data_IF_236924124046
#
_entry.id   IF_236924124046
#
_cell.length_a   1.000
_cell.length_b   1.000
_cell.length_c   1.000
_cell.angle_alpha   90.00
_cell.angle_beta   90.00
_cell.angle_gamma   90.00
#
_symmetry.space_group_name_H-M   'P 1'
#
loop_
_entity.id
_entity.type
_entity.pdbx_description
1 polymer ?
#
# COMPACT_ATOMS: atom_id res chain seq x y z
N UNK A 1 -14.94 -19.32 13.62
CA UNK A 1 -13.19 -19.31 14.84
C UNK A 1 -12.57 -20.16 14.37
N UNK A 2 -11.38 -19.50 14.51
CA UNK A 2 -10.01 -20.84 14.87
C UNK A 2 -9.60 -20.56 16.02
N UNK A 3 -9.63 -21.80 16.63
CA UNK A 3 -9.30 -21.81 18.31
C UNK A 3 -7.57 -22.79 18.32
N UNK A 4 -6.18 -21.72 18.79
CA UNK A 4 -5.47 -22.25 18.51
C UNK A 4 -4.70 -22.75 20.31
N UNK A 5 -4.37 -23.43 20.59
CA UNK A 5 -3.90 -23.63 21.98
C UNK A 5 -2.25 -23.96 21.99
N UNK A 6 -1.96 -22.47 23.27
CA UNK A 6 -0.94 -22.69 23.60
C UNK A 6 0.00 -23.11 24.46
N UNK A 7 -1.12 -24.20 25.35
CA UNK A 7 -0.84 -24.66 26.50
C UNK A 7 0.57 -25.57 26.60
N UNK A 8 1.38 -26.00 25.44
CA UNK A 8 2.47 -26.70 25.25
C UNK A 8 3.65 -26.00 25.70
N UNK A 9 3.86 -25.02 24.54
CA UNK A 9 4.80 -24.02 24.58
C UNK A 9 5.20 -22.51 24.94
N UNK A 10 3.69 -21.91 25.15
CA UNK A 10 3.09 -20.79 25.15
C UNK A 10 3.53 -19.91 23.96
N UNK A 11 3.21 -20.36 23.11
CA UNK A 11 2.94 -19.83 21.75
C UNK A 11 2.15 -20.14 20.91
N UNK A 12 1.37 -19.24 20.11
CA UNK A 12 0.44 -19.20 19.35
C UNK A 12 0.59 -18.50 17.58
N UNK A 13 0.85 -19.12 16.93
CA UNK A 13 1.11 -18.48 15.48
C UNK A 13 -0.06 -18.89 14.56
N UNK A 14 -0.30 -17.46 13.72
CA UNK A 14 -1.52 -17.51 12.63
C UNK A 14 -0.91 -16.68 11.57
N UNK A 15 -1.24 -16.91 10.64
CA UNK A 15 -1.05 -16.66 9.25
C UNK A 15 -1.78 -15.78 9.16
N UNK A 16 -2.09 -14.23 8.69
CA UNK A 16 -2.89 -13.86 7.75
C UNK A 16 -2.75 -13.84 6.42
N UNK A 17 -3.97 -14.57 5.52
CA UNK A 17 -3.63 -14.45 4.14
C UNK A 17 -4.93 -13.03 3.46
N UNK A 18 -5.09 -12.36 3.95
CA UNK A 18 -5.74 -11.28 3.82
C UNK A 18 -5.52 -10.08 4.67
N UNK A 19 -5.51 -9.02 4.22
CA UNK A 19 -5.02 -7.15 4.54
C UNK A 19 -6.58 -6.88 5.01
N UNK A 20 -6.35 -6.20 6.14
CA UNK A 20 -7.65 -5.32 6.64
C UNK A 20 -7.12 -5.35 8.66
N UNK A 21 -8.09 -5.29 9.29
CA UNK A 21 -8.49 -4.86 10.53
C UNK A 21 -9.21 -6.37 10.98
N UNK A 22 -8.37 -7.07 11.91
CA UNK A 22 -8.97 -8.24 12.16
C UNK A 22 -9.32 -8.37 14.19
N UNK A 23 -10.36 -8.77 14.73
CA UNK A 23 -9.97 -9.19 15.98
C UNK A 23 -10.16 -10.38 16.42
N UNK A 24 -8.79 -10.08 17.17
CA UNK A 24 -8.86 -11.65 18.02
C UNK A 24 -8.96 -12.13 19.28
N UNK A 25 -9.51 -13.00 19.82
CA UNK A 25 -9.70 -12.90 21.51
C UNK A 25 -8.44 -13.55 21.96
N UNK A 26 -7.53 -13.30 23.20
CA UNK A 26 -6.64 -14.27 23.43
C UNK A 26 -6.93 -14.27 24.72
N UNK A 27 -7.22 -15.47 25.52
CA UNK A 27 -7.78 -15.94 26.55
C UNK A 27 -6.69 -16.90 27.54
N UNK A 28 -7.14 -17.22 28.66
CA UNK A 28 -6.53 -18.28 29.68
C UNK A 28 -7.40 -18.48 30.53
N UNK A 29 -7.55 -19.73 30.77
CA UNK A 29 -8.54 -20.81 32.07
C UNK A 29 -7.45 -21.34 33.15
N UNK A 30 -7.75 -21.06 33.84
CA UNK A 30 -7.60 -21.28 35.50
C UNK A 30 -7.66 -22.47 35.60
N UNK A 31 -6.94 -22.92 36.32
CA UNK A 31 -7.14 -24.64 37.46
C UNK A 31 -8.69 -25.06 37.45
N UNK A 32 -9.86 -23.68 37.86
CA UNK A 32 -11.39 -23.95 38.43
C UNK A 32 -11.93 -23.61 37.27
N UNK A 33 -11.34 -23.67 36.27
CA UNK A 33 -12.32 -23.50 34.71
C UNK A 33 -13.03 -21.82 34.59
N UNK A 34 -12.42 -21.31 35.48
CA UNK A 34 -12.50 -19.43 34.79
C UNK A 34 -11.74 -19.32 33.66
N UNK A 35 -12.81 -18.37 33.21
CA UNK A 35 -11.87 -18.30 31.25
C UNK A 35 -12.03 -17.03 31.39
N UNK A 36 -10.95 -16.11 31.21
CA UNK A 36 -10.45 -14.76 30.89
C UNK A 36 -10.01 -14.60 29.74
N UNK A 37 -10.57 -13.10 29.13
CA UNK A 37 -10.30 -13.46 27.63
C UNK A 37 -9.96 -11.33 27.12
N UNK A 38 -8.82 -11.29 26.85
CA UNK A 38 -8.84 -10.29 26.29
C UNK A 38 -8.77 -9.80 24.50
N UNK A 39 -9.71 -8.84 23.89
CA UNK A 39 -9.35 -8.64 22.68
C UNK A 39 -8.96 -7.71 22.43
N UNK A 40 -7.83 -7.99 20.94
CA UNK A 40 -6.76 -7.28 20.28
C UNK A 40 -7.20 -7.06 19.41
N UNK A 41 -6.95 -6.49 18.48
CA UNK A 41 -7.25 -5.25 17.28
C UNK A 41 -5.53 -5.94 16.71
N UNK A 42 -6.01 -6.32 15.60
CA UNK A 42 -4.22 -7.15 14.61
C UNK A 42 -5.10 -6.10 13.08
N UNK A 43 -3.31 -5.48 12.52
CA UNK A 43 -3.66 -4.70 11.27
C UNK A 43 -2.81 -5.11 10.36
N UNK A 44 -3.37 -5.78 9.21
CA UNK A 44 -2.51 -6.05 8.51
C UNK A 44 -2.48 -5.48 7.25
N UNK A 45 -1.47 -4.71 7.05
CA UNK A 45 -1.00 -3.48 5.73
C UNK A 45 -1.00 -4.33 4.26
N UNK A 46 -1.12 -3.87 2.85
CA UNK A 46 -1.16 -4.80 1.74
C UNK A 46 -0.06 -3.93 1.61
N UNK A 47 1.03 -4.59 0.77
CA UNK A 47 2.04 -4.13 0.25
C UNK A 47 1.99 -4.65 -1.67
N UNK A 48 1.81 -4.02 -2.77
CA UNK A 48 1.74 -4.16 -3.98
C UNK A 48 2.83 -3.43 -4.43
N UNK A 49 3.95 -4.53 -5.41
CA UNK A 49 5.20 -3.79 -5.89
C UNK A 49 4.47 -4.38 -7.70
N UNK A 50 4.89 -2.90 -8.74
CA UNK A 50 4.80 -3.64 -10.06
C UNK A 50 5.90 -2.85 -10.66
N UNK A 51 6.21 -2.94 -11.78
CA UNK A 51 6.96 -2.40 -12.81
C UNK A 51 6.73 -2.69 -14.24
N UNK A 52 6.76 -1.82 -15.28
CA UNK A 52 6.82 -1.56 -16.68
C UNK A 52 7.95 -1.32 -16.93
N UNK A 53 8.73 -2.30 -17.73
CA UNK A 53 10.42 -1.95 -18.51
C UNK A 53 10.14 -1.56 -19.58
N UNK A 54 10.84 -0.68 -19.83
CA UNK A 54 11.23 -0.21 -21.56
C UNK A 54 10.16 -0.14 -22.03
N UNK A 55 9.24 0.74 -21.87
CA UNK A 55 7.80 1.41 -22.31
C UNK A 55 8.18 2.98 -22.56
N UNK A 56 7.34 2.78 -23.55
CA UNK A 56 6.95 4.68 -24.09
C UNK A 56 5.60 5.05 -23.37
N UNK A 57 4.69 3.95 -23.13
CA UNK A 57 3.02 4.23 -22.34
C UNK A 57 2.98 3.32 -21.80
N UNK A 58 3.50 3.82 -20.05
CA UNK A 58 3.07 2.70 -19.23
C UNK A 58 1.94 2.72 -18.89
N UNK A 59 1.91 1.17 -18.46
CA UNK A 59 0.20 0.45 -18.41
C UNK A 59 0.17 0.91 -16.96
N UNK A 60 -1.69 1.18 -16.87
CA UNK A 60 -1.89 1.83 -15.54
C UNK A 60 -2.44 0.71 -14.66
N UNK A 61 -1.55 1.22 -13.39
CA UNK A 61 -1.82 -0.03 -12.14
C UNK A 61 -2.66 0.14 -11.40
N UNK A 62 -3.35 -1.35 -11.40
CA UNK A 62 -4.77 -1.15 -10.37
C UNK A 62 -4.75 -1.21 -9.10
N UNK A 63 -4.88 -0.36 -8.30
CA UNK A 63 -4.99 -0.46 -6.57
C UNK A 63 -6.04 -0.71 -6.01
N UNK A 64 -6.27 -2.41 -6.04
CA UNK A 64 -7.58 -2.82 -4.93
C UNK A 64 -7.69 -2.27 -3.49
N UNK A 65 -8.55 -1.41 -3.31
CA UNK A 65 -8.77 -0.58 -2.04
C UNK A 65 -9.82 -1.23 -0.74
N UNK A 66 -10.76 -1.83 -1.80
CA UNK A 66 -11.51 -3.04 -0.83
C UNK A 66 -10.84 -3.87 0.22
N UNK A 67 -11.19 -3.45 1.50
CA UNK A 67 -10.86 -4.26 2.61
C UNK A 67 -10.98 -6.09 2.31
N UNK A 68 -10.31 -6.77 2.50
CA UNK A 68 -10.76 -8.53 2.41
C UNK A 68 -11.44 -8.60 3.26
N UNK A 69 -11.73 -7.98 4.39
CA UNK A 69 -12.42 -8.39 5.95
C UNK A 69 -13.78 -7.19 5.62
N UNK A 70 -14.96 -7.85 6.75
CA UNK A 70 -15.76 -6.68 7.26
C UNK A 70 -15.43 -5.91 8.22
N UNK A 71 -14.60 -4.88 7.64
CA UNK A 71 -13.99 -3.95 8.33
C UNK A 71 -13.94 -2.57 7.83
N UNK A 72 -13.69 -1.51 8.45
CA UNK A 72 -13.72 -0.34 7.95
C UNK A 72 -12.46 -0.01 6.69
N UNK A 73 -12.72 1.05 6.11
CA UNK A 73 -12.01 1.59 4.61
C UNK A 73 -10.36 1.70 4.95
N UNK A 74 -9.58 1.53 3.73
CA UNK A 74 -8.27 2.03 4.38
C UNK A 74 -8.01 3.40 4.66
N UNK A 75 -7.31 3.98 5.86
CA UNK A 75 -7.10 5.39 6.12
C UNK A 75 -6.14 5.78 4.98
N UNK A 76 -5.53 4.93 4.31
CA UNK A 76 -4.38 5.56 3.57
C UNK A 76 -4.00 4.62 2.65
N UNK A 77 -3.68 5.42 1.00
CA UNK A 77 -2.45 4.63 0.31
C UNK A 77 -1.47 5.81 0.04
N UNK A 78 -0.24 4.93 0.26
CA UNK A 78 1.12 5.25 0.24
C UNK A 78 1.62 4.59 -0.76
N UNK A 79 1.93 5.38 -1.87
CA UNK A 79 2.35 5.75 -3.11
C UNK A 79 4.28 6.09 -3.15
N UNK A 80 4.67 5.06 -3.63
CA UNK A 80 6.50 5.44 -4.20
C UNK A 80 6.59 5.11 -5.24
N UNK A 81 7.16 5.59 -6.33
CA UNK A 81 6.68 5.24 -7.72
C UNK A 81 8.35 5.86 -7.71
N UNK A 82 9.08 5.08 -9.02
CA UNK A 82 10.05 5.74 -9.59
C UNK A 82 10.04 5.83 -11.20
N UNK A 83 10.72 6.74 -11.64
CA UNK A 83 10.60 6.31 -13.51
C UNK A 83 12.03 6.56 -13.70
N UNK A 84 12.59 6.05 -14.12
CA UNK A 84 13.70 5.71 -14.84
C UNK A 84 14.10 6.15 -16.48
N UNK A 85 14.80 7.20 -16.69
CA UNK A 85 14.98 7.01 -18.05
C UNK A 85 16.75 6.80 -18.43
N UNK A 86 16.73 5.25 -19.04
CA UNK A 86 17.67 4.41 -18.71
C UNK A 86 18.69 5.20 -19.47
N UNK A 87 19.97 5.18 -19.59
CA UNK A 87 21.04 5.43 -20.58
C UNK A 87 21.21 5.01 -21.58
N UNK A 88 20.69 5.70 -22.73
CA UNK A 88 20.54 4.54 -24.11
C UNK A 88 22.22 4.55 -24.64
N UNK A 89 23.19 3.83 -25.10
CA UNK A 89 24.21 3.81 -25.53
C UNK A 89 24.23 4.16 -27.16
N UNK A 90 23.72 4.88 -27.64
CA UNK A 90 23.70 5.41 -28.87
C UNK A 90 24.53 5.79 -29.76
N UNK A 91 25.29 5.07 -30.13
CA UNK A 91 26.80 5.37 -31.32
C UNK A 91 25.95 6.53 -32.51
N UNK A 92 26.56 7.64 -31.79
CA UNK A 92 26.17 8.73 -33.12
C UNK A 92 25.51 10.11 -32.26
N UNK A 93 24.67 11.40 -33.50
CA UNK A 93 24.61 12.41 -32.83
C UNK A 93 22.79 12.21 -31.95
N UNK A 94 22.70 11.04 -31.93
CA UNK A 94 21.33 10.73 -30.89
C UNK A 94 21.75 10.51 -29.54
N UNK A 95 21.74 11.78 -29.65
CA UNK A 95 21.64 11.50 -27.31
C UNK A 95 20.25 11.22 -27.07
N UNK A 96 19.91 10.06 -26.16
CA UNK A 96 18.92 9.94 -25.48
C UNK A 96 18.11 10.94 -25.30
N UNK A 97 17.01 11.12 -24.95
CA UNK A 97 16.02 12.06 -25.13
C UNK A 97 15.63 12.95 -23.96
N UNK A 98 14.95 13.98 -23.45
CA UNK A 98 14.37 14.56 -22.17
C UNK A 98 12.90 13.95 -22.29
N UNK A 99 12.93 13.43 -21.16
CA UNK A 99 10.80 13.22 -21.02
C UNK A 99 10.67 13.75 -19.95
N UNK A 100 9.58 14.07 -20.27
CA UNK A 100 8.21 14.93 -18.88
C UNK A 100 7.50 13.64 -18.24
N UNK A 101 7.67 13.82 -17.97
CA UNK A 101 6.82 12.39 -16.29
C UNK A 101 5.83 13.59 -15.65
N UNK A 102 4.64 12.84 -15.47
CA UNK A 102 3.47 13.07 -14.31
C UNK A 102 2.69 11.78 -13.93
N UNK A 103 2.45 11.83 -13.38
CA UNK A 103 1.86 11.06 -12.33
C UNK A 103 0.78 11.30 -12.08
N UNK A 104 -0.43 10.56 -12.10
CA UNK A 104 -1.55 10.47 -11.62
C UNK A 104 -2.45 9.77 -10.83
N UNK A 105 -3.21 9.99 -9.76
CA UNK A 105 -4.20 9.02 -9.49
C UNK A 105 -5.52 9.09 -9.09
N UNK A 106 -6.07 8.53 -9.76
CA UNK A 106 -7.43 8.05 -9.62
C UNK A 106 -8.51 7.24 -8.76
N UNK A 107 -9.42 7.79 -8.52
CA UNK A 107 -10.65 7.33 -7.16
C UNK A 107 -11.28 6.11 -7.87
N UNK A 108 -11.90 5.54 -7.01
CA UNK A 108 -12.41 4.26 -7.58
C UNK A 108 -13.72 4.62 -8.54
N UNK A 109 -13.98 6.18 -8.69
CA UNK A 109 -14.73 6.83 -10.04
C UNK A 109 -14.22 6.97 -10.94
N UNK A 110 -12.94 6.93 -11.47
CA UNK A 110 -11.97 7.27 -12.25
C UNK A 110 -12.11 8.94 -12.58
N UNK A 111 -12.00 9.33 -10.91
CA UNK A 111 -11.90 11.14 -11.16
C UNK A 111 -10.03 11.06 -10.43
N UNK A 112 -10.12 12.29 -10.92
CA UNK A 112 -8.12 12.54 -10.37
C UNK A 112 -8.53 12.83 -9.43
N UNK A 113 -7.72 12.40 -8.32
CA UNK A 113 -7.68 12.75 -6.86
C UNK A 113 -6.77 13.40 -6.63
N UNK A 114 -5.34 12.64 -7.34
CA UNK A 114 -4.53 14.07 -7.23
C UNK A 114 -3.99 13.95 -8.22
N UNK A 115 -2.48 14.63 -8.56
CA UNK A 115 -1.78 14.37 -10.00
C UNK A 115 -0.31 15.53 -9.11
N UNK A 116 0.85 14.94 -9.76
CA UNK A 116 1.71 15.68 -10.08
C UNK A 116 2.51 17.06 -10.71
N UNK A 117 3.37 17.87 -10.02
CA UNK A 117 4.18 18.94 -11.28
C UNK A 117 4.53 17.79 -12.09
N UNK A 118 4.58 18.21 -13.53
CA UNK A 118 5.10 17.46 -14.55
C UNK A 118 6.96 17.71 -14.10
N UNK A 119 7.56 16.86 -13.87
CA UNK A 119 9.42 16.65 -14.00
C UNK A 119 9.98 15.78 -15.14
N UNK A 120 10.66 16.72 -15.42
CA UNK A 120 12.08 16.63 -16.68
C UNK A 120 13.03 15.89 -16.26
N UNK A 121 13.15 14.60 -17.16
CA UNK A 121 14.30 13.73 -17.00
C UNK A 121 14.92 13.91 -18.15
N UNK A 122 16.48 14.25 -18.12
CA UNK A 122 17.65 13.49 -18.82
C UNK A 122 17.60 11.62 -19.25
N UNK A 123 18.08 11.51 -20.06
CA UNK A 123 19.15 10.11 -20.58
C UNK A 123 19.95 10.06 -19.19
N UNK A 124 20.07 8.69 -18.45
CA UNK A 124 20.26 8.29 -17.26
C UNK A 124 19.77 9.13 -15.83
N UNK A 125 18.75 9.64 -16.05
CA UNK A 125 17.95 9.97 -14.60
C UNK A 125 17.07 9.73 -14.26
N UNK A 126 16.79 9.82 -13.18
CA UNK A 126 14.99 9.24 -12.54
C UNK A 126 14.44 10.26 -12.02
N UNK A 127 12.89 10.21 -12.06
CA UNK A 127 12.18 10.74 -11.05
C UNK A 127 11.40 9.92 -10.16
N UNK A 128 11.08 10.77 -8.81
CA UNK A 128 10.10 9.83 -8.19
C UNK A 128 9.57 10.82 -7.94
N UNK A 129 8.42 10.20 -7.23
CA UNK A 129 7.00 10.47 -6.38
C UNK A 129 6.78 9.78 -5.50
N UNK A 130 6.93 10.40 -4.34
CA UNK A 130 6.34 10.04 -2.58
C UNK A 130 5.17 10.52 -2.22
N UNK A 131 3.76 10.10 -2.29
CA UNK A 131 2.76 10.78 -1.98
C UNK A 131 2.04 9.57 -1.33
N UNK A 132 1.17 10.57 -0.56
CA UNK A 132 0.11 9.91 0.58
C UNK A 132 -1.13 10.12 0.64
N UNK A 133 -2.15 9.28 -0.06
CA UNK A 133 -3.55 9.54 -0.25
C UNK A 133 -4.11 9.34 0.95
N UNK A 134 -5.17 10.13 1.56
CA UNK A 134 -5.84 9.93 2.76
C UNK A 134 -7.62 9.71 2.01
N UNK A 135 -8.88 9.58 3.02
CA UNK A 135 -9.83 9.16 2.91
C UNK A 135 -10.38 8.47 1.62
N UNK A 136 -9.93 7.06 1.95
CA UNK A 136 -9.96 6.02 0.35
C UNK A 136 -11.38 5.47 0.75
N UNK A 137 -11.69 5.09 -0.20
CA UNK A 137 -12.86 4.14 -0.55
C UNK A 137 -12.62 3.33 -1.06
N UNK A 138 -13.55 2.55 -0.96
CA UNK A 138 -13.28 0.84 -1.16
C UNK A 138 -13.58 1.11 -2.89
N UNK A 139 -12.91 0.18 -3.54
CA UNK A 139 -13.01 0.02 -4.64
C UNK A 139 -11.74 0.11 -5.55
N UNK A 140 -11.17 -0.16 -6.87
CA UNK A 140 -10.39 -0.29 -7.87
C UNK A 140 -9.92 1.44 -7.99
N UNK A 141 -8.81 2.29 -7.37
CA UNK A 141 -7.97 2.92 -7.78
C UNK A 141 -6.62 2.79 -8.80
N UNK A 142 -6.52 3.75 -9.53
CA UNK A 142 -5.79 3.73 -10.32
C UNK A 142 -4.29 4.46 -10.45
N UNK A 143 -3.12 4.03 -10.59
CA UNK A 143 -1.92 5.00 -10.82
C UNK A 143 -1.72 5.28 -12.31
N UNK A 144 -1.62 6.04 -12.56
CA UNK A 144 -1.13 6.22 -13.79
C UNK A 144 0.12 7.27 -14.01
N UNK A 145 0.87 7.02 -15.10
CA UNK A 145 2.44 7.63 -15.26
C UNK A 145 2.35 8.20 -16.53
N UNK A 146 1.74 9.07 -16.91
CA UNK A 146 2.17 9.85 -18.13
C UNK A 146 3.93 10.22 -18.47
N UNK A 147 4.10 9.99 -19.86
CA UNK A 147 5.46 10.01 -20.17
C UNK A 147 5.71 10.90 -21.86
N UNK A 148 5.88 11.67 -21.72
CA UNK A 148 5.91 12.76 -22.96
C UNK A 148 7.10 13.18 -23.44
N UNK A 149 7.94 12.50 -24.55
CA UNK A 149 9.51 12.46 -25.09
C UNK A 149 9.41 13.68 -25.49
N UNK A 150 10.73 15.05 -25.63
CA UNK A 150 10.97 16.17 -25.90
C UNK A 150 11.66 15.85 -27.57
N UNK A 151 10.87 15.61 -28.58
CA UNK A 151 11.61 14.92 -30.07
C UNK A 151 9.95 14.52 -30.81
N UNK A 152 10.92 13.62 -31.53
CA UNK A 152 10.28 12.81 -32.79
C UNK A 152 11.02 11.25 -32.49
N UNK A 153 10.15 11.16 -31.55
CA UNK A 153 10.98 9.32 -30.90
C UNK A 153 10.03 9.06 -29.61
N UNK A 154 9.60 7.87 -29.48
CA UNK A 154 9.61 6.88 -28.55
C UNK A 154 10.55 6.62 -27.66
N UNK A 155 10.91 7.80 -26.39
CA UNK A 155 11.93 7.65 -25.76
C UNK A 155 11.45 6.09 -24.16
N UNK A 156 11.76 5.49 -24.07
CA UNK A 156 11.43 3.85 -23.30
C UNK A 156 12.46 4.60 -22.04
N UNK A 157 11.01 4.47 -21.03
CA UNK A 157 11.15 4.27 -19.85
C UNK A 157 11.28 2.72 -19.12
N UNK A 158 11.71 2.94 -17.50
CA UNK A 158 11.21 2.13 -16.86
C UNK A 158 10.53 2.69 -15.24
N UNK A 159 9.38 1.81 -15.12
CA UNK A 159 8.78 2.57 -14.14
C UNK A 159 8.49 1.51 -13.22
N UNK A 160 8.32 2.06 -11.88
CA UNK A 160 8.65 0.73 -10.68
C UNK A 160 7.71 1.31 -9.51
N UNK A 161 6.73 1.00 -9.22
CA UNK A 161 5.80 1.11 -8.05
C UNK A 161 5.68 0.33 -7.08
N UNK A 162 6.03 0.82 -5.57
CA UNK A 162 5.19 0.12 -4.48
C UNK A 162 4.08 1.45 -3.37
N UNK A 163 3.39 0.28 -3.78
CA UNK A 163 2.11 0.81 -3.40
C UNK A 163 1.71 0.23 -1.69
N UNK A 164 1.45 1.17 -0.51
CA UNK A 164 1.01 -0.16 0.69
C UNK A 164 -0.42 0.78 0.82
N UNK A 165 -1.42 -0.18 1.17
CA UNK A 165 -2.34 0.58 1.39
C UNK A 165 -2.72 -0.11 2.97
N UNK A 166 -3.13 1.32 4.01
CA UNK A 166 -2.54 1.16 5.38
C UNK A 166 -3.96 1.12 6.29
N UNK A 167 -4.21 0.50 7.05
CA UNK A 167 -5.14 0.68 7.74
C UNK A 167 -5.02 0.88 9.74
N UNK A 168 -5.70 1.82 9.97
CA UNK A 168 -5.33 2.32 11.27
C UNK A 168 -6.73 2.05 12.45
N UNK A 169 -6.49 1.19 13.24
CA UNK A 169 -6.78 0.38 14.46
C UNK A 169 -7.37 1.72 15.33
N UNK A 170 -9.03 2.21 15.30
CA UNK A 170 -9.64 3.48 16.34
C UNK A 170 -8.86 2.82 17.74
N UNK A 171 -8.21 4.02 17.77
CA UNK A 171 -7.47 4.09 19.13
C UNK A 171 -8.44 4.49 20.44
N UNK A 172 -9.67 4.87 20.08
CA UNK A 172 -10.84 5.34 20.79
C UNK A 172 -11.51 3.77 21.33
N UNK A 173 -11.56 2.53 20.71
CA UNK A 173 -11.47 1.69 21.75
C UNK A 173 -10.63 1.57 23.18
N UNK A 174 -11.58 1.41 23.86
CA UNK A 174 -10.99 1.83 25.57
C UNK A 174 -10.33 0.36 25.58
N UNK A 175 -9.10 0.45 25.83
CA UNK A 175 -8.36 -0.19 25.90
C UNK A 175 -9.16 -1.36 27.58
N UNK A 176 -9.65 -2.17 27.56
CA UNK A 176 -10.36 -3.01 28.81
C UNK A 176 -9.40 -3.41 29.69
N UNK A 177 -8.28 -3.29 29.68
CA UNK A 177 -7.47 -3.39 31.46
C UNK A 177 -7.65 -2.68 32.20
N UNK A 178 -8.70 -2.31 33.00
CA UNK A 178 -8.94 -1.88 34.08
C UNK A 178 -8.99 -3.21 35.00
N UNK A 179 -7.94 -3.66 35.89
CA UNK A 179 -8.24 -4.79 36.59
C UNK A 179 -9.33 -4.75 37.53
N UNK A 180 -9.57 -5.53 38.20
CA UNK A 180 -10.82 -4.90 38.97
C UNK A 180 -10.02 -4.72 40.35
N UNK A 181 -10.63 -3.73 41.02
CA UNK A 181 -10.62 -2.56 42.28
C UNK A 181 -10.56 -4.17 43.18
N UNK A 182 -9.77 -4.27 43.60
CA UNK A 182 -10.11 -5.20 45.00
C UNK A 182 -10.58 -4.47 45.78
N UNK A 183 -11.71 -4.28 46.81
CA UNK A 183 -12.14 -3.70 47.03
C UNK A 183 -12.30 -4.65 48.36
N UNK A 184 -11.38 -4.23 49.77
CA UNK A 184 -11.23 -4.19 50.83
C UNK A 184 -11.90 -4.49 51.67
#
# INVERSE_FOLDING_TARGET
>A
MIENNAAENGEITYTYLTHGLFSAAIGAIDDQENEYFENITIRIDKRITWSDDSTATPDVMNIEATPDCDCGAPEQIKIDSTVANPENAQFGPFQGQTVTVTWRLLNSTDAVATESAPEQIGNGQDANWVYNQYFIEPGTWKLEVDVTAEGDGDEQVNVDHTVTIVYVADESIPNPMTAPETEE
#
